data_IF_710779780569
#
_entry.id   IF_710779780569
#
_cell.length_a   1.000
_cell.length_b   1.000
_cell.length_c   1.000
_cell.angle_alpha   90.00
_cell.angle_beta   90.00
_cell.angle_gamma   90.00
#
_symmetry.space_group_name_H-M   'P 1'
#
loop_
_entity.id
_entity.type
_entity.pdbx_description
1 polymer ?
#
# COMPACT_ATOMS: atom_id res chain seq x y z
N UNK A 1 -11.93 -16.26 1.36
CA UNK A 1 -11.60 -15.21 0.24
C UNK A 1 -12.59 -14.41 0.00
N UNK A 2 -12.08 -12.97 0.00
CA UNK A 2 -12.97 -12.03 -0.40
C UNK A 2 -12.95 -11.42 -2.13
N UNK A 3 -13.35 -10.11 -1.98
CA UNK A 3 -12.88 -9.62 -3.45
C UNK A 3 -12.08 -9.18 -3.77
N UNK A 4 -10.77 -9.45 -2.83
CA UNK A 4 -9.39 -9.37 -2.95
C UNK A 4 -8.37 -10.20 -4.09
N UNK A 5 -9.33 -11.45 -3.84
CA UNK A 5 -8.88 -12.22 -4.27
C UNK A 5 -8.88 -12.54 -6.41
N UNK A 6 -9.97 -11.57 -6.60
CA UNK A 6 -10.52 -11.24 -7.72
C UNK A 6 -10.13 -9.58 -8.72
N UNK A 7 -9.32 -8.79 -8.03
CA UNK A 7 -8.95 -7.23 -8.19
C UNK A 7 -7.23 -7.36 -8.12
N UNK A 8 -6.95 -6.90 -9.18
CA UNK A 8 -5.67 -6.65 -9.40
C UNK A 8 -5.17 -4.95 -8.47
N UNK A 9 -5.13 -4.99 -7.68
CA UNK A 9 -4.61 -3.51 -6.97
C UNK A 9 -3.55 -3.67 -5.79
N UNK A 10 -2.73 -2.69 -5.44
CA UNK A 10 -1.88 -2.78 -4.39
C UNK A 10 -2.80 -3.12 -3.38
N UNK A 11 -3.93 -2.34 -2.72
CA UNK A 11 -4.77 -2.82 -1.73
C UNK A 11 -5.05 -4.02 -1.60
N UNK A 12 -5.00 -4.94 -2.49
CA UNK A 12 -5.72 -5.92 -2.90
C UNK A 12 -4.85 -6.86 -2.49
N UNK A 13 -3.41 -6.70 -2.74
CA UNK A 13 -2.07 -7.22 -2.88
C UNK A 13 -1.61 -7.47 -1.62
N UNK A 14 -1.99 -6.05 -0.95
CA UNK A 14 -1.40 -6.07 1.01
C UNK A 14 -2.22 -6.70 1.39
N UNK A 15 -3.83 -6.79 1.49
CA UNK A 15 -4.70 -7.46 2.02
C UNK A 15 -4.38 -9.10 1.78
N UNK A 16 -4.41 -9.34 0.81
CA UNK A 16 -3.65 -11.14 0.33
C UNK A 16 -2.41 -11.70 1.15
N UNK A 17 -1.35 -10.69 1.01
CA UNK A 17 -0.30 -10.52 2.07
C UNK A 17 -0.41 -11.31 3.33
N UNK A 18 -1.25 -10.40 3.92
CA UNK A 18 -1.89 -10.34 5.43
C UNK A 18 -2.80 -11.62 5.91
N UNK A 19 -3.55 -11.59 4.22
CA UNK A 19 -4.11 -13.23 4.22
C UNK A 19 -5.55 -13.02 4.46
N UNK A 20 -6.10 -12.13 5.10
CA UNK A 20 -8.04 -12.31 5.31
C UNK A 20 -8.41 -10.11 5.60
N UNK A 21 -9.36 -9.92 4.88
CA UNK A 21 -9.57 -7.91 5.40
C UNK A 21 -9.92 -7.79 6.42
N UNK A 22 -10.44 -9.00 7.60
CA UNK A 22 -10.46 -8.80 8.73
C UNK A 22 -8.61 -8.84 9.65
N UNK A 23 -7.98 -9.44 9.72
CA UNK A 23 -6.84 -9.37 9.69
C UNK A 23 -6.31 -7.92 9.06
N UNK A 24 -6.49 -7.82 8.42
CA UNK A 24 -5.72 -6.48 7.69
C UNK A 24 -6.72 -5.30 8.46
N UNK A 25 -7.54 -5.09 8.74
CA UNK A 25 -8.05 -4.38 9.60
C UNK A 25 -8.08 -4.13 10.79
N UNK A 26 -7.47 -5.26 11.19
CA UNK A 26 -7.11 -5.82 12.52
C UNK A 26 -5.85 -4.54 12.83
N UNK A 27 -4.52 -4.98 11.50
CA UNK A 27 -3.95 -4.48 11.53
C UNK A 27 -3.77 -2.50 11.12
N UNK A 28 -4.20 -2.43 10.52
CA UNK A 28 -4.50 -0.66 10.56
C UNK A 28 -5.58 -0.59 11.50
N UNK A 29 -5.74 -0.54 12.64
CA UNK A 29 -6.98 -0.64 13.43
C UNK A 29 -8.51 0.42 12.93
N UNK A 30 -8.68 -0.53 11.45
CA UNK A 30 -10.05 -0.14 11.27
C UNK A 30 -11.48 -1.54 11.15
N UNK A 31 -12.07 -0.78 10.85
CA UNK A 31 -13.23 -1.99 10.69
C UNK A 31 -13.10 -2.64 9.22
N UNK A 32 -13.40 -4.11 9.14
CA UNK A 32 -13.55 -4.67 7.88
C UNK A 32 -14.50 -3.97 6.66
N UNK A 33 -15.57 -3.64 7.40
CA UNK A 33 -16.86 -3.01 6.22
C UNK A 33 -15.87 -2.56 5.37
N UNK A 34 -14.79 -1.01 6.36
CA UNK A 34 -14.27 0.58 5.55
C UNK A 34 -13.06 -0.88 4.57
N UNK A 35 -12.42 -1.71 5.22
CA UNK A 35 -11.74 -2.64 4.10
C UNK A 35 -12.43 -2.94 2.63
N UNK A 36 -13.38 -3.37 2.78
CA UNK A 36 -14.35 -4.16 2.32
C UNK A 36 -14.89 -2.81 0.72
N UNK A 37 -15.05 -1.52 1.80
CA UNK A 37 -16.09 -0.21 0.75
C UNK A 37 -14.64 -0.07 -0.22
N UNK A 38 -13.41 -0.19 0.30
CA UNK A 38 -12.33 0.79 -0.19
C UNK A 38 -11.60 0.20 -1.35
N UNK A 39 -12.01 -1.73 -0.93
CA UNK A 39 -11.32 -2.70 -2.03
C UNK A 39 -12.39 -2.42 -3.11
N UNK A 40 -13.88 -2.72 -2.94
CA UNK A 40 -15.21 -2.29 -3.57
C UNK A 40 -15.11 -1.17 -4.57
N UNK A 41 -14.68 0.17 -4.07
CA UNK A 41 -14.77 1.19 -4.67
C UNK A 41 -13.22 1.15 -5.66
N UNK A 42 -11.99 0.47 -5.76
CA UNK A 42 -10.81 0.24 -6.29
C UNK A 42 -9.79 1.64 -5.46
N UNK A 43 -10.11 2.15 -4.58
CA UNK A 43 -9.20 3.20 -3.67
C UNK A 43 -8.36 2.70 -3.17
N UNK A 44 -7.06 3.14 -2.76
CA UNK A 44 -5.36 2.98 -2.39
C UNK A 44 -5.66 2.67 -1.21
N UNK A 45 -4.39 2.47 -0.63
CA UNK A 45 -4.29 1.91 0.92
C UNK A 45 -4.12 3.65 1.52
N UNK A 46 -5.12 4.11 2.29
CA UNK A 46 -4.86 5.27 3.83
C UNK A 46 -3.79 5.98 3.19
N UNK A 47 -3.61 6.97 3.60
CA UNK A 47 -1.96 7.91 3.12
C UNK A 47 -1.26 7.30 4.78
N UNK A 48 -2.22 7.41 5.73
CA UNK A 48 -1.45 7.44 7.18
C UNK A 48 -1.42 5.46 7.55
N UNK A 49 -1.98 4.65 7.05
CA UNK A 49 -1.86 3.11 6.83
C UNK A 49 -0.29 2.66 5.67
N UNK A 50 0.33 3.87 5.21
CA UNK A 50 1.18 2.75 3.67
C UNK A 50 2.38 2.74 4.79
N UNK A 51 3.02 3.07 5.60
CA UNK A 51 4.44 2.51 6.23
C UNK A 51 4.02 1.14 7.09
N UNK A 52 2.87 1.25 7.49
CA UNK A 52 2.70 0.31 8.38
C UNK A 52 2.33 -0.77 7.16
N UNK A 53 1.69 -0.58 6.41
CA UNK A 53 1.56 -1.61 5.51
C UNK A 53 2.75 -2.12 5.24
N UNK A 54 3.96 -0.91 4.49
CA UNK A 54 4.87 -2.07 4.14
C UNK A 54 5.53 -2.22 4.82
N UNK A 55 5.82 -1.86 5.81
CA UNK A 55 6.62 -2.69 7.05
C UNK A 55 6.19 -4.39 7.22
N UNK A 56 4.78 -4.41 7.38
CA UNK A 56 4.37 -6.10 7.13
C UNK A 56 4.05 -6.88 6.66
N UNK A 57 3.88 -5.98 5.12
CA UNK A 57 3.49 -6.70 4.22
C UNK A 57 4.82 -6.86 2.87
N UNK A 58 6.04 -6.16 3.08
CA UNK A 58 7.11 -6.14 2.24
C UNK A 58 6.77 -5.30 1.03
N UNK A 59 5.62 -4.94 0.74
CA UNK A 59 4.74 -3.92 -0.57
C UNK A 59 5.57 -2.72 -0.35
N UNK A 60 6.40 -2.33 -1.24
CA UNK A 60 6.90 -0.80 -0.97
C UNK A 60 6.05 -0.12 -1.00
N UNK A 61 5.88 1.53 -0.39
CA UNK A 61 5.05 2.29 -0.44
C UNK A 61 4.85 2.89 -1.83
N UNK A 62 6.01 2.63 -2.62
CA UNK A 62 5.83 3.75 -4.06
C UNK A 62 4.74 2.86 -5.05
N UNK A 63 4.55 1.36 -4.69
CA UNK A 63 3.45 0.18 -4.81
C UNK A 63 2.57 1.22 -4.48
N UNK A 64 2.47 1.23 -3.15
CA UNK A 64 0.70 1.06 -2.50
C UNK A 64 0.50 2.22 -2.60
N UNK A 65 1.06 3.21 -2.66
CA UNK A 65 0.60 4.38 -2.94
C UNK A 65 1.47 5.86 -3.75
N UNK A 66 1.79 5.49 -5.23
CA UNK A 66 2.76 6.55 -6.01
C UNK A 66 2.30 7.84 -5.75
N UNK A 67 0.75 8.43 -5.53
CA UNK A 67 0.68 9.67 -5.75
C UNK A 67 1.30 10.57 -4.72
N UNK A 68 1.65 9.68 -3.69
CA UNK A 68 2.43 10.52 -2.66
C UNK A 68 3.66 10.12 -1.99
N UNK A 69 4.21 9.03 -2.98
CA UNK A 69 5.51 8.39 -2.43
C UNK A 69 5.65 8.12 -4.02
N UNK A 70 6.60 8.91 -5.10
CA UNK A 70 6.66 8.92 -6.14
C UNK A 70 8.14 8.17 -6.19
N UNK A 71 8.44 7.25 -7.47
CA UNK A 71 9.82 6.04 -7.15
C UNK A 71 10.68 6.82 -7.66
N UNK A 72 11.89 7.49 -6.36
CA UNK A 72 12.34 8.06 -6.85
C UNK A 72 14.18 7.59 -7.22
N UNK A 73 13.90 5.75 -7.12
CA UNK A 73 15.12 5.17 -7.70
C UNK A 73 15.35 5.34 -8.95
N UNK A 74 14.39 6.17 -9.47
CA UNK A 74 15.17 7.25 -11.53
C UNK A 74 15.66 7.92 -10.48
N UNK A 75 15.53 8.97 -9.91
CA UNK A 75 16.35 9.97 -9.36
C UNK A 75 17.49 9.83 -8.68
N UNK A 76 18.24 9.09 -8.21
CA UNK A 76 19.15 8.78 -7.40
C UNK A 76 20.51 9.25 -7.82
N UNK A 77 20.96 9.82 -9.05
CA UNK A 77 22.28 10.28 -9.79
C UNK A 77 22.32 11.35 -10.39
N UNK A 78 21.28 12.68 -10.07
CA UNK A 78 21.43 13.85 -10.84
C UNK A 78 22.65 14.89 -9.85
N UNK A 79 22.31 15.02 -8.54
CA UNK A 79 22.56 15.89 -7.62
C UNK A 79 23.95 15.81 -6.43
N UNK A 80 24.75 15.02 -7.13
CA UNK A 80 26.33 15.09 -6.06
C UNK A 80 27.00 15.56 -7.07
N UNK A 81 27.59 16.17 -8.22
CA UNK A 81 27.91 17.18 -8.17
C UNK A 81 29.20 17.95 -6.95
N UNK A 82 30.40 17.39 -6.62
CA UNK A 82 30.72 18.23 -5.95
C UNK A 82 31.44 19.31 -6.10
N UNK A 83 30.96 20.53 -5.35
CA UNK A 83 31.35 21.65 -5.22
C UNK A 83 33.05 22.08 -5.33
N UNK A 84 33.45 22.34 -6.27
CA UNK A 84 35.00 22.72 -6.73
C UNK A 84 35.77 24.12 -5.74
#
# INVERSE_FOLDING_TARGET
MGIESTIDTPLAAAVRAVGTQTAYARLVNRSQSSIYERLRDLKPVHAEDVLLVERETGIPKEVLRPDIYPDDSATTRASLEPAR
#
